data_IF_331094665472
#
_entry.id   IF_331094665472
#
_cell.length_a   1.000
_cell.length_b   1.000
_cell.length_c   1.000
_cell.angle_alpha   90.00
_cell.angle_beta   90.00
_cell.angle_gamma   90.00
#
_symmetry.space_group_name_H-M   'P 1'
#
loop_
_entity.id
_entity.type
_entity.pdbx_description
1 polymer ?
#
# COMPACT_ATOMS: atom_id res chain seq x y z
N UNK A 1 35.88 65.92 35.50
CA UNK A 1 36.20 64.56 35.34
C UNK A 1 34.99 63.57 35.01
N UNK A 2 34.73 63.55 34.07
CA UNK A 2 33.30 62.59 34.16
C UNK A 2 33.68 61.49 32.95
N UNK A 3 33.72 60.57 33.77
CA UNK A 3 33.71 59.43 32.64
C UNK A 3 32.75 58.45 32.48
N UNK A 4 32.05 58.50 30.94
CA UNK A 4 31.26 58.28 30.37
C UNK A 4 31.22 56.52 30.03
N UNK A 5 30.38 56.06 30.53
CA UNK A 5 30.48 54.07 29.84
C UNK A 5 29.57 54.14 28.97
N UNK A 6 30.15 53.67 27.56
CA UNK A 6 28.97 53.47 26.44
C UNK A 6 28.97 51.85 26.98
N UNK A 7 27.59 51.51 27.18
CA UNK A 7 27.06 49.76 27.13
C UNK A 7 27.25 49.55 24.96
N UNK A 8 27.52 48.47 24.71
CA UNK A 8 27.61 48.14 23.42
C UNK A 8 26.55 47.27 23.94
N UNK A 9 25.20 46.81 23.49
CA UNK A 9 24.54 45.85 23.46
C UNK A 9 24.52 44.89 22.13
N UNK A 10 25.56 43.37 22.17
CA UNK A 10 25.58 43.11 20.95
C UNK A 10 23.96 42.07 21.01
N UNK A 11 23.22 41.86 19.64
CA UNK A 11 22.14 41.33 19.33
C UNK A 11 22.59 40.27 19.07
N UNK A 12 22.31 39.20 19.79
CA UNK A 12 22.68 37.34 19.35
C UNK A 12 21.45 37.53 18.44
N UNK A 13 21.58 37.70 17.05
CA UNK A 13 20.74 36.87 16.00
C UNK A 13 20.79 35.53 16.18
N UNK A 14 19.64 34.17 16.53
CA UNK A 14 19.60 33.03 16.58
C UNK A 14 18.97 32.79 15.49
N UNK A 15 19.62 32.42 14.20
CA UNK A 15 18.79 31.85 12.86
C UNK A 15 18.88 30.57 13.36
N UNK A 16 17.13 30.72 13.42
CA UNK A 16 16.69 28.70 13.20
C UNK A 16 16.39 28.74 12.08
N UNK A 17 17.53 27.88 11.59
CA UNK A 17 17.07 27.42 10.39
C UNK A 17 16.31 26.20 10.55
N UNK A 18 15.25 25.89 9.36
CA UNK A 18 13.87 24.67 9.13
C UNK A 18 15.38 23.77 9.15
N UNK A 19 15.36 23.22 10.07
CA UNK A 19 15.68 21.15 9.43
C UNK A 19 14.83 20.93 8.62
N UNK A 20 14.96 21.18 7.24
CA UNK A 20 14.87 20.25 6.52
C UNK A 20 14.64 18.53 6.61
N UNK A 21 13.53 18.18 6.92
CA UNK A 21 13.51 16.59 7.16
C UNK A 21 14.01 15.75 5.88
N UNK A 22 15.24 15.27 6.04
CA UNK A 22 15.49 14.51 4.96
C UNK A 22 15.02 12.92 4.88
N UNK A 23 14.12 12.87 3.79
CA UNK A 23 13.56 11.65 3.17
C UNK A 23 14.96 10.45 3.30
N UNK A 24 14.18 9.33 3.91
CA UNK A 24 15.07 8.26 4.54
C UNK A 24 16.13 7.67 3.25
N UNK A 25 17.62 7.26 3.18
CA UNK A 25 18.18 6.55 2.02
C UNK A 25 17.52 5.85 1.48
N UNK A 26 17.24 5.92 -0.26
CA UNK A 26 16.58 4.68 -0.32
C UNK A 26 15.57 4.85 -0.90
N UNK A 27 14.50 5.49 -0.38
CA UNK A 27 13.00 5.62 -1.24
C UNK A 27 12.58 6.44 -2.44
N UNK A 28 11.89 5.77 -3.71
CA UNK A 28 11.59 6.95 -4.64
C UNK A 28 10.60 6.94 -4.12
N UNK A 29 10.29 8.29 -3.90
CA UNK A 29 8.77 8.58 -3.72
C UNK A 29 7.82 7.95 -4.59
N UNK A 30 6.66 7.58 -3.80
CA UNK A 30 5.69 6.62 -4.85
C UNK A 30 4.89 7.58 -4.79
N UNK A 31 4.64 8.08 -6.09
CA UNK A 31 3.34 8.91 -6.52
C UNK A 31 2.35 8.48 -6.27
N UNK A 32 1.22 9.83 -5.94
CA UNK A 32 -0.44 9.17 -5.79
C UNK A 32 -0.28 7.91 -6.05
N UNK A 33 -1.40 7.16 -5.05
CA UNK A 33 -1.83 5.61 -5.32
C UNK A 33 -2.43 5.90 -5.71
N UNK A 34 -3.20 4.36 -6.51
CA UNK A 34 -4.69 4.66 -6.82
C UNK A 34 -5.51 3.48 -5.79
N UNK A 35 -6.23 4.18 -5.29
CA UNK A 35 -7.10 2.96 -4.31
C UNK A 35 -8.24 2.65 -4.82
N UNK A 36 -8.88 1.07 -4.46
CA UNK A 36 -9.70 0.43 -4.95
C UNK A 36 -10.15 -0.41 -3.88
N UNK A 37 -11.73 -0.90 -3.41
CA UNK A 37 -12.27 -1.13 -2.65
C UNK A 37 -11.98 -2.44 -2.21
N UNK A 38 -11.99 -3.05 -1.22
CA UNK A 38 -11.56 -4.84 -1.07
C UNK A 38 -12.90 -5.13 -0.45
N UNK A 39 -13.81 -5.86 -0.36
CA UNK A 39 -14.87 -6.35 -0.02
C UNK A 39 -14.63 -8.04 0.37
N UNK A 40 -14.96 -8.26 1.79
CA UNK A 40 -14.88 -9.36 2.55
C UNK A 40 -15.97 -10.44 1.31
N UNK A 41 -15.48 -11.44 1.29
CA UNK A 41 -16.59 -12.71 0.53
C UNK A 41 -17.01 -14.23 1.58
N UNK A 42 -17.71 -14.67 1.22
CA UNK A 42 -18.32 -15.82 1.92
C UNK A 42 -18.42 -15.41 3.68
N UNK A 43 -18.40 -14.52 4.09
CA UNK A 43 -18.86 -13.46 5.24
C UNK A 43 -17.64 -13.76 6.31
N UNK A 44 -16.48 -13.66 5.64
CA UNK A 44 -15.26 -13.67 6.65
C UNK A 44 -15.51 -12.39 7.22
N UNK A 45 -16.13 -11.15 7.19
CA UNK A 45 -16.24 -10.14 7.37
C UNK A 45 -15.05 -9.11 7.05
N UNK A 46 -13.62 -9.49 6.62
CA UNK A 46 -12.39 -8.82 5.65
C UNK A 46 -12.80 -8.07 4.81
N UNK A 47 -12.31 -6.62 5.01
CA UNK A 47 -12.88 -5.36 4.03
C UNK A 47 -12.09 -4.58 4.40
N UNK A 48 -11.96 -3.71 3.19
CA UNK A 48 -10.48 -3.06 3.25
C UNK A 48 -10.33 -2.24 1.65
N UNK A 49 -9.07 -1.96 1.45
CA UNK A 49 -8.58 -1.31 0.38
C UNK A 49 -7.45 -2.00 0.25
N UNK A 50 -6.89 -1.99 -1.36
CA UNK A 50 -5.61 -2.18 -2.17
C UNK A 50 -5.47 -1.05 -2.70
N UNK A 51 -4.19 -0.31 -3.04
CA UNK A 51 -3.70 0.60 -3.10
C UNK A 51 -2.65 0.27 -4.12
N UNK A 52 -2.72 0.67 -5.78
CA UNK A 52 -1.53 0.61 -6.69
C UNK A 52 -0.56 1.90 -6.59
N UNK A 53 0.78 1.26 -6.98
CA UNK A 53 1.72 2.55 -7.03
C UNK A 53 2.04 2.05 -8.35
N UNK A 54 2.42 3.28 -9.31
CA UNK A 54 3.52 2.25 -10.51
C UNK A 54 5.15 2.48 -10.02
N UNK A 55 5.72 1.80 -10.57
CA UNK A 55 6.72 1.41 -10.15
C UNK A 55 7.87 0.93 -11.28
N UNK A 56 7.93 1.98 -12.10
CA UNK A 56 8.78 1.33 -13.81
C UNK A 56 7.86 0.27 -14.42
N UNK A 57 8.17 -0.40 -14.55
CA UNK A 57 7.64 -1.86 -15.28
C UNK A 57 6.13 -2.16 -14.70
N UNK A 58 6.41 -2.09 -13.47
CA UNK A 58 5.69 -3.46 -12.55
C UNK A 58 4.57 -2.22 -11.75
N UNK A 59 3.81 -2.93 -10.97
CA UNK A 59 3.03 -2.10 -9.79
C UNK A 59 3.43 -2.74 -8.53
N UNK A 60 3.50 -1.97 -7.59
CA UNK A 60 3.44 -2.09 -6.24
C UNK A 60 1.93 -2.29 -5.78
N UNK A 61 1.96 -3.36 -5.32
CA UNK A 61 0.37 -3.64 -4.32
C UNK A 61 -0.22 -3.25 -2.91
N UNK A 62 -0.33 -2.57 -1.86
CA UNK A 62 -0.78 -2.18 -0.80
C UNK A 62 -1.93 -2.74 -0.38
N UNK A 63 -1.90 -4.25 0.05
CA UNK A 63 -3.28 -4.17 0.87
C UNK A 63 -3.80 -4.04 2.07
N UNK A 64 -4.67 -3.82 2.61
CA UNK A 64 -5.05 -3.15 3.83
C UNK A 64 -6.36 -3.33 3.96
N UNK A 65 -6.50 -4.76 5.31
CA UNK A 65 -7.66 -4.86 5.29
C UNK A 65 -7.82 -5.15 7.33
N UNK A 66 -9.34 -4.78 7.56
CA UNK A 66 -9.74 -4.92 8.70
C UNK A 66 -10.81 -6.70 9.01
N UNK A 67 -10.75 -7.13 10.42
CA UNK A 67 -11.38 -8.07 10.35
C UNK A 67 -10.38 -9.25 9.74
N UNK A 68 -9.26 -9.36 9.95
CA UNK A 68 -8.33 -10.57 9.48
C UNK A 68 -8.22 -11.21 10.70
N UNK A 69 -7.96 -11.81 11.31
CA UNK A 69 -7.50 -12.81 12.32
C UNK A 69 -5.93 -12.36 12.62
N UNK A 70 -5.43 -12.26 14.22
CA UNK A 70 -4.31 -12.39 14.28
C UNK A 70 -3.92 -13.38 14.13
N UNK A 71 -2.27 -13.14 14.27
CA UNK A 71 -1.61 -14.22 13.71
C UNK A 71 -1.85 -14.77 12.41
N UNK A 72 -2.63 -15.01 11.62
CA UNK A 72 -3.02 -15.47 10.52
C UNK A 72 -2.17 -15.01 9.14
N UNK A 73 -1.53 -15.81 8.37
CA UNK A 73 -0.83 -15.20 7.04
C UNK A 73 -2.04 -15.87 6.10
N UNK A 74 -2.16 -15.17 5.32
CA UNK A 74 -2.67 -14.90 3.92
C UNK A 74 -2.42 -14.81 2.70
N UNK A 75 -2.71 -15.12 1.96
CA UNK A 75 -2.02 -15.28 -0.07
C UNK A 75 -2.92 -13.81 -0.07
N UNK A 76 -2.37 -12.57 -1.29
CA UNK A 76 -2.91 -11.91 -1.68
C UNK A 76 -2.14 -12.46 -3.35
N UNK A 77 -3.47 -12.41 -4.24
CA UNK A 77 -3.20 -12.80 -5.75
C UNK A 77 -3.84 -11.83 -6.53
N UNK A 78 -3.32 -11.64 -7.31
CA UNK A 78 -4.07 -11.26 -8.66
C UNK A 78 -4.49 -12.09 -9.58
N UNK A 79 -5.96 -12.12 -9.84
CA UNK A 79 -6.30 -13.41 -10.53
C UNK A 79 -6.88 -12.39 -11.76
N UNK A 80 -7.86 -13.44 -12.50
CA UNK A 80 -8.44 -13.03 -13.98
C UNK A 80 -9.65 -12.95 -13.47
N UNK A 81 -10.91 -11.67 -13.96
CA UNK A 81 -12.21 -11.80 -12.98
C UNK A 81 -12.96 -9.93 -13.70
N UNK A 82 -13.83 -10.14 -14.22
CA UNK A 82 -14.42 -8.82 -14.50
C UNK A 82 -15.07 -8.17 -13.61
N UNK A 83 -15.67 -9.14 -12.96
CA UNK A 83 -16.22 -8.96 -11.07
C UNK A 83 -15.70 -10.10 -10.32
N UNK A 84 -15.87 -9.92 -8.57
CA UNK A 84 -15.75 -11.12 -7.63
C UNK A 84 -16.31 -11.60 -7.90
N UNK A 85 -17.81 -11.65 -8.76
CA UNK A 85 -18.72 -12.89 -8.66
C UNK A 85 -18.07 -13.43 -9.85
N UNK A 86 -17.17 -12.86 -10.62
CA UNK A 86 -16.95 -13.87 -12.06
C UNK A 86 -15.45 -13.91 -12.13
N UNK A 87 -14.72 -14.82 -11.12
CA UNK A 87 -13.42 -14.85 -11.29
C UNK A 87 -13.00 -16.11 -11.52
N UNK A 88 -11.99 -15.99 -12.86
CA UNK A 88 -11.20 -17.20 -13.65
C UNK A 88 -10.64 -18.18 -12.65
N UNK A 89 -10.75 -19.51 -12.64
CA UNK A 89 -9.71 -20.12 -11.80
C UNK A 89 -8.43 -19.61 -12.07
N UNK A 90 -7.81 -19.95 -11.13
CA UNK A 90 -6.14 -19.86 -11.30
C UNK A 90 -5.26 -18.47 -10.89
N UNK A 91 -4.43 -18.80 -10.00
CA UNK A 91 -3.67 -17.39 -9.92
C UNK A 91 -2.86 -17.16 -11.08
N UNK A 92 -3.17 -15.76 -11.52
CA UNK A 92 -1.66 -14.85 -12.76
C UNK A 92 -0.52 -14.72 -11.76
N UNK A 93 -1.10 -13.85 -11.15
CA UNK A 93 0.50 -13.80 -10.32
C UNK A 93 0.80 -13.20 -8.49
N UNK A 94 1.03 -14.49 -8.09
CA UNK A 94 0.63 -13.98 -6.42
C UNK A 94 1.53 -12.51 -5.74
N UNK A 95 0.68 -12.02 -4.67
CA UNK A 95 1.64 -10.58 -4.33
C UNK A 95 2.47 -11.40 -3.18
N UNK A 96 2.88 -10.15 -2.06
CA UNK A 96 3.45 -10.67 -1.39
C UNK A 96 1.97 -10.30 -0.18
N UNK A 97 2.51 -11.90 1.17
CA UNK A 97 1.47 -12.26 2.23
C UNK A 97 1.14 -11.14 3.16
N UNK A 98 -0.03 -11.27 3.04
CA UNK A 98 -0.93 -10.38 4.21
C UNK A 98 -0.71 -11.01 5.22
N UNK A 99 0.08 -10.22 6.33
CA UNK A 99 0.50 -10.56 7.70
C UNK A 99 -0.27 -9.31 8.65
N UNK A 100 -0.80 -9.65 9.86
CA UNK A 100 -1.63 -8.20 10.82
C UNK A 100 -2.14 -7.43 9.81
N UNK A 101 -3.08 -7.62 9.01
CA UNK A 101 -3.67 -7.04 7.66
C UNK A 101 -3.34 -6.32 7.05
N UNK A 102 -2.13 -6.30 6.72
CA UNK A 102 -1.29 -5.84 5.77
C UNK A 102 -0.46 -6.53 4.47
N UNK A 103 -0.54 -6.11 3.50
CA UNK A 103 0.49 -6.81 2.77
C UNK A 103 1.27 -5.66 2.09
N UNK A 104 2.69 -5.79 1.38
CA UNK A 104 3.16 -4.91 0.44
C UNK A 104 3.77 -5.95 -0.67
N UNK A 105 3.71 -5.86 -1.81
CA UNK A 105 4.21 -6.67 -2.56
C UNK A 105 4.32 -5.85 -4.22
N UNK A 106 5.12 -6.15 -4.70
CA UNK A 106 5.06 -5.80 -6.78
C UNK A 106 4.88 -7.07 -7.42
N UNK A 107 4.01 -6.70 -8.47
CA UNK A 107 3.36 -7.13 -9.39
C UNK A 107 4.34 -6.85 -10.61
N UNK A 108 4.85 -7.76 -11.39
CA UNK A 108 5.31 -7.41 -13.01
C UNK A 108 4.44 -7.53 -13.88
N UNK A 109 3.65 -6.21 -13.57
CA UNK A 109 2.76 -5.72 -14.14
C UNK A 109 2.46 -4.43 -14.19
N UNK A 110 1.99 -3.71 -15.49
CA UNK A 110 1.77 -2.34 -15.31
C UNK A 110 0.65 -1.96 -14.49
N UNK A 111 0.34 -0.88 -13.81
CA UNK A 111 -0.75 -0.35 -13.41
C UNK A 111 -1.88 -0.14 -14.59
N UNK A 112 -1.36 0.14 -15.65
CA UNK A 112 -2.67 0.41 -16.71
C UNK A 112 -2.87 -1.18 -17.61
N UNK A 113 -2.29 -1.85 -17.47
CA UNK A 113 -2.50 -3.31 -17.63
C UNK A 113 -3.61 -4.38 -16.64
N UNK A 114 -3.21 -3.69 -15.06
CA UNK A 114 -4.07 -4.19 -14.28
C UNK A 114 -5.45 -2.95 -14.26
N UNK A 115 -5.59 -1.89 -14.79
CA UNK A 115 -6.93 -1.51 -14.73
C UNK A 115 -7.39 -1.77 -15.94
N UNK A 116 -6.55 -2.04 -17.21
CA UNK A 116 -7.26 -1.83 -18.34
C UNK A 116 -7.80 -3.35 -18.77
N UNK A 117 -6.85 -4.20 -18.14
CA UNK A 117 -7.96 -6.10 -17.88
C UNK A 117 -8.79 -6.05 -16.84
N UNK A 118 -9.34 -7.58 -17.47
CA UNK A 118 -10.11 -8.03 -16.12
C UNK A 118 -8.99 -8.73 -15.24
N UNK A 119 -9.24 -7.93 -14.36
CA UNK A 119 -8.19 -8.40 -12.46
C UNK A 119 -8.87 -7.95 -11.48
N UNK A 120 -8.97 -8.42 -10.85
CA UNK A 120 -8.79 -9.18 -9.41
C UNK A 120 -8.17 -9.19 -8.43
N UNK A 121 -7.53 -8.35 -7.48
CA UNK A 121 -7.13 -8.78 -5.83
C UNK A 121 -7.99 -9.83 -5.08
N UNK A 122 -7.58 -10.79 -5.26
CA UNK A 122 -7.99 -11.78 -4.28
C UNK A 122 -7.23 -12.05 -3.12
N UNK A 123 -7.60 -11.99 -1.99
CA UNK A 123 -7.04 -12.52 -0.68
C UNK A 123 -7.54 -14.21 -0.20
N UNK A 124 -7.11 -15.24 0.09
CA UNK A 124 -6.70 -16.16 0.81
C UNK A 124 -7.22 -16.36 2.54
N UNK A 125 -7.95 -17.22 2.79
CA UNK A 125 -7.93 -17.38 4.32
C UNK A 125 -6.23 -17.63 4.89
N UNK A 126 -5.71 -18.00 4.02
CA UNK A 126 -4.39 -18.85 4.70
C UNK A 126 -3.27 -18.59 3.11
N UNK A 127 -2.32 -18.94 3.54
CA UNK A 127 -0.85 -19.30 2.46
C UNK A 127 -0.25 -20.97 1.66
N UNK A 128 -1.73 -21.84 2.37
CA UNK A 128 -1.82 -22.85 1.56
C UNK A 128 -2.66 -23.85 0.61
N UNK A 129 -2.28 -24.41 -0.32
CA UNK A 129 -2.56 -24.88 -1.47
C UNK A 129 -4.70 -25.40 -0.59
N UNK A 130 -5.54 -24.55 -1.80
CA UNK A 130 -7.24 -24.84 -1.51
C UNK A 130 -7.62 -23.99 -0.37
N UNK A 131 -6.72 -23.03 0.19
CA UNK A 131 -7.61 -22.06 1.03
C UNK A 131 -8.84 -20.90 0.21
N UNK A 132 -9.73 -20.80 0.62
CA UNK A 132 -10.69 -20.64 0.39
C UNK A 132 -10.85 -19.14 0.38
N UNK A 133 -11.22 -18.21 -0.53
CA UNK A 133 -10.95 -16.77 -0.71
C UNK A 133 -12.26 -16.15 -0.14
N UNK A 134 -11.15 -15.05 0.82
CA UNK A 134 -12.50 -14.22 1.89
C UNK A 134 -12.55 -12.95 1.25
N UNK A 135 -11.99 -12.05 0.61
CA UNK A 135 -11.98 -10.91 0.08
C UNK A 135 -11.60 -10.50 -1.41
N UNK A 136 -12.13 -9.94 -1.87
CA UNK A 136 -11.78 -9.35 -3.39
C UNK A 136 -11.54 -7.99 -3.32
N UNK A 137 -11.12 -7.42 -4.32
CA UNK A 137 -11.08 -5.91 -4.89
C UNK A 137 -11.15 -6.27 -6.35
N UNK A 138 -12.28 -5.36 -7.46
CA UNK A 138 -12.15 -5.11 -8.56
C UNK A 138 -11.18 -4.17 -8.86
N UNK A 139 -10.00 -4.29 -9.67
CA UNK A 139 -9.08 -3.63 -10.04
C UNK A 139 -9.01 -2.49 -11.38
N UNK A 140 -10.09 -3.45 -12.70
CA UNK A 140 -10.62 -2.47 -13.40
C UNK A 140 -11.24 -1.09 -13.32
N UNK A 141 -11.39 -0.06 -14.05
CA UNK A 141 -11.90 1.27 -14.33
C UNK A 141 -13.46 1.31 -14.30
#
# INVERSE_FOLDING_TARGET
MKLLFSLAAAALLLSSAPALAQAPPGGVPLGAGLQRGVMGLNNSGENGFVTLFTQGGQTRLVTSLEGTHPGRVQTVAVQRGKTCDAISPGIVVRSADLVHGISRGTVPMTEDRLLSGNYVVIVYSNNTPGARMVACGQLYR
#
